data_IF_851638285740
#
_entry.id   IF_851638285740
#
_cell.length_a   1.000
_cell.length_b   1.000
_cell.length_c   1.000
_cell.angle_alpha   90.00
_cell.angle_beta   90.00
_cell.angle_gamma   90.00
#
_symmetry.space_group_name_H-M   'P 1'
#
loop_
_entity.id
_entity.type
_entity.pdbx_description
1 polymer ?
#
# COMPACT_ATOMS: atom_id res chain seq x y z
N UNK A 1 -29.03 31.43 15.26
CA UNK A 1 -29.33 30.13 15.10
C UNK A 1 -29.18 29.61 13.90
N UNK A 2 -28.07 28.41 13.86
CA UNK A 2 -27.99 28.12 12.03
C UNK A 2 -29.01 26.96 11.90
N UNK A 3 -29.01 27.32 10.71
CA UNK A 3 -30.50 26.54 10.30
C UNK A 3 -29.70 25.12 9.87
N UNK A 4 -30.73 23.95 10.15
CA UNK A 4 -30.09 22.53 9.99
C UNK A 4 -29.71 22.13 9.33
N UNK A 5 -29.67 22.80 7.57
CA UNK A 5 -28.81 22.32 6.68
C UNK A 5 -27.26 22.65 6.61
N UNK A 6 -26.95 23.90 7.40
CA UNK A 6 -26.10 24.89 7.89
C UNK A 6 -25.01 23.02 8.78
N UNK A 7 -25.50 22.68 9.23
CA UNK A 7 -24.66 21.65 10.41
C UNK A 7 -24.87 20.47 10.03
N UNK A 8 -25.58 20.43 8.84
CA UNK A 8 -25.38 18.71 8.18
C UNK A 8 -24.24 19.08 6.37
N UNK A 9 -24.08 20.07 6.45
CA UNK A 9 -22.93 20.83 5.47
C UNK A 9 -21.45 20.53 6.71
N UNK A 10 -21.63 21.21 7.80
CA UNK A 10 -20.17 20.67 8.50
C UNK A 10 -19.76 19.51 9.03
N UNK A 11 -20.78 18.40 9.01
CA UNK A 11 -20.91 17.30 9.58
C UNK A 11 -20.05 16.24 7.93
N UNK A 12 -21.20 16.66 7.00
CA UNK A 12 -20.37 16.39 5.67
C UNK A 12 -19.30 16.55 5.28
N UNK A 13 -18.69 17.70 5.59
CA UNK A 13 -17.42 18.43 5.23
C UNK A 13 -16.20 17.61 6.31
N UNK A 14 -16.48 17.46 7.51
CA UNK A 14 -15.70 16.68 8.80
C UNK A 14 -15.70 15.23 8.54
N UNK A 15 -16.89 14.41 7.72
CA UNK A 15 -16.82 12.61 7.38
C UNK A 15 -15.42 13.23 6.15
N UNK A 16 -16.01 13.70 5.07
CA UNK A 16 -14.87 13.76 3.89
C UNK A 16 -13.50 13.69 4.35
N UNK A 17 -13.51 14.91 5.51
CA UNK A 17 -11.81 14.84 6.05
C UNK A 17 -11.50 13.94 6.72
N UNK A 18 -12.27 13.23 7.32
CA UNK A 18 -11.38 11.83 8.15
C UNK A 18 -11.86 10.44 7.01
N UNK A 19 -12.56 10.53 6.23
CA UNK A 19 -12.20 9.99 5.16
C UNK A 19 -10.85 9.81 4.34
N UNK A 20 -10.55 11.08 4.11
CA UNK A 20 -9.50 11.04 3.35
C UNK A 20 -8.49 10.56 4.37
N UNK A 21 -8.38 11.03 5.76
CA UNK A 21 -7.25 10.81 6.67
C UNK A 21 -7.32 9.05 7.26
N UNK A 22 -8.35 8.65 7.47
CA UNK A 22 -8.63 6.93 7.62
C UNK A 22 -8.78 6.08 7.04
N UNK A 23 -8.69 5.87 5.42
CA UNK A 23 -9.36 4.87 4.56
C UNK A 23 -8.37 3.45 4.59
N UNK A 24 -7.17 3.78 5.33
CA UNK A 24 -6.33 3.02 5.31
C UNK A 24 -5.53 2.16 6.76
N UNK A 25 -6.49 2.87 7.96
CA UNK A 25 -5.80 1.89 9.01
C UNK A 25 -5.61 0.44 9.36
N UNK A 26 -6.48 -0.23 8.98
CA UNK A 26 -5.95 -1.55 8.67
C UNK A 26 -5.06 -1.69 7.95
N UNK A 27 -4.83 -1.28 6.83
CA UNK A 27 -3.31 -1.60 5.80
C UNK A 27 -2.26 -1.24 6.50
N UNK A 28 -2.11 0.35 7.06
CA UNK A 28 -1.45 0.94 8.23
C UNK A 28 -0.92 -0.37 8.78
N UNK A 29 -1.57 -0.70 9.67
CA UNK A 29 -1.38 -1.40 11.18
C UNK A 29 -0.68 -2.76 10.59
N UNK A 30 -1.22 -3.53 9.70
CA UNK A 30 -0.75 -4.96 8.93
C UNK A 30 0.54 -4.44 8.18
N UNK A 31 0.91 -3.53 7.75
CA UNK A 31 1.97 -3.18 6.57
C UNK A 31 3.54 -3.49 7.30
N UNK A 32 3.92 -4.12 6.50
CA UNK A 32 5.40 -4.77 6.40
C UNK A 32 6.59 -3.40 6.14
N UNK A 33 7.79 -3.72 6.32
CA UNK A 33 9.05 -3.20 5.86
C UNK A 33 8.77 -3.39 4.18
N UNK A 34 9.08 -2.91 3.64
CA UNK A 34 9.78 -3.38 2.28
C UNK A 34 10.87 -4.29 2.17
N UNK A 35 11.36 -5.34 2.15
CA UNK A 35 12.27 -5.97 1.99
C UNK A 35 13.46 -5.42 0.39
N UNK A 36 14.27 -5.66 0.80
CA UNK A 36 14.90 -5.12 -0.62
C UNK A 36 14.87 -6.11 -2.00
N UNK A 37 14.00 -7.52 -1.90
CA UNK A 37 13.79 -7.82 -3.19
C UNK A 37 12.52 -8.55 -2.57
N UNK A 38 11.45 -7.29 -2.36
CA UNK A 38 10.15 -7.67 -1.85
C UNK A 38 9.12 -9.27 -2.21
N UNK A 39 9.33 -9.56 -3.58
CA UNK A 39 8.30 -10.70 -4.29
C UNK A 39 9.39 -12.03 -4.31
N UNK A 40 10.32 -11.80 -3.76
CA UNK A 40 11.24 -12.90 -3.87
C UNK A 40 10.93 -13.78 -2.33
N UNK A 41 10.98 -12.33 -0.90
CA UNK A 41 10.80 -12.62 0.19
C UNK A 41 9.60 -12.96 0.31
N UNK A 42 8.50 -13.39 -0.69
CA UNK A 42 6.72 -13.47 -0.08
C UNK A 42 5.79 -12.21 -0.22
N UNK A 43 6.54 -10.80 0.38
CA UNK A 43 5.80 -10.13 0.60
C UNK A 43 4.92 -9.31 -1.05
N UNK A 44 3.67 -9.48 -0.66
CA UNK A 44 2.79 -9.06 -1.66
C UNK A 44 2.64 -7.58 -1.52
N UNK A 45 2.17 -6.54 -2.80
CA UNK A 45 2.17 -5.19 -2.55
C UNK A 45 0.32 -5.04 -2.78
N UNK A 46 -0.17 -4.56 -2.34
CA UNK A 46 -1.24 -3.69 -2.90
C UNK A 46 -1.26 -2.56 -3.94
N UNK A 47 -1.98 -3.12 -5.16
CA UNK A 47 -1.73 -1.87 -6.11
C UNK A 47 -2.50 -0.59 -5.92
N UNK A 48 -3.76 -0.40 -5.05
CA UNK A 48 -4.47 0.86 -4.28
C UNK A 48 -3.73 1.05 -3.17
N UNK A 49 -3.46 0.19 -2.57
CA UNK A 49 -3.30 1.26 -1.17
C UNK A 49 -1.58 1.34 -0.80
N UNK A 50 -0.85 0.94 -1.71
CA UNK A 50 0.79 1.48 -2.34
C UNK A 50 1.32 0.73 -0.92
N UNK A 51 0.90 -0.26 -0.07
CA UNK A 51 1.47 -0.89 1.07
C UNK A 51 1.63 -2.53 0.68
N UNK A 52 2.96 -3.05 1.43
CA UNK A 52 3.81 -4.21 1.56
C UNK A 52 2.84 -5.25 2.75
N UNK A 53 2.63 -6.44 2.22
CA UNK A 53 2.33 -7.35 4.02
C UNK A 53 2.64 -8.75 3.35
N UNK A 54 2.74 -9.10 4.56
CA UNK A 54 3.41 -10.80 4.39
C UNK A 54 2.18 -11.40 5.11
N UNK A 55 1.05 -12.03 3.90
CA UNK A 55 0.38 -12.68 4.41
C UNK A 55 -0.21 -13.81 3.74
N UNK A 56 -0.59 -14.48 3.64
CA UNK A 56 -1.37 -15.63 2.42
C UNK A 56 -2.36 -15.60 1.98
N UNK A 57 -2.99 -14.20 2.45
CA UNK A 57 -4.36 -13.63 1.22
C UNK A 57 -3.51 -13.32 0.32
N UNK A 58 -4.75 -13.49 -1.05
CA UNK A 58 -4.23 -12.90 -2.18
C UNK A 58 -4.64 -11.52 -2.28
N UNK A 59 -5.77 -11.06 -1.32
CA UNK A 59 -5.94 -10.28 -1.40
C UNK A 59 -5.90 -8.69 -0.28
N UNK A 60 -6.13 -7.37 -0.57
CA UNK A 60 -5.70 -6.63 0.32
C UNK A 60 -6.67 -6.69 1.73
N UNK A 61 -6.58 -6.31 2.55
CA UNK A 61 -7.38 -6.64 3.71
C UNK A 61 -8.29 -5.55 4.02
N UNK A 62 -7.58 -4.33 3.83
CA UNK A 62 -8.74 -2.87 3.96
C UNK A 62 -9.29 -2.85 2.61
N UNK A 63 -8.71 -3.08 1.63
CA UNK A 63 -9.39 -2.28 0.03
C UNK A 63 -10.26 -3.82 -0.50
N UNK A 64 -9.46 -4.59 -0.21
CA UNK A 64 -10.35 -6.21 -1.45
C UNK A 64 -9.48 -6.01 -2.55
N UNK A 65 -8.97 -5.06 -2.75
CA UNK A 65 -7.46 -5.42 -4.59
C UNK A 65 -7.16 -6.57 -4.07
N UNK A 66 -6.68 -7.08 -5.08
CA UNK A 66 -5.64 -8.23 -5.37
C UNK A 66 -4.34 -7.61 -5.34
N UNK A 67 -3.62 -8.24 -4.49
CA UNK A 67 -2.17 -8.06 -4.17
C UNK A 67 -0.99 -8.50 -5.41
N UNK A 68 -0.46 -7.75 -5.71
CA UNK A 68 0.68 -8.32 -6.59
C UNK A 68 1.64 -9.16 -5.73
N UNK A 69 2.11 -10.60 -6.34
CA UNK A 69 3.55 -10.65 -6.17
C UNK A 69 4.38 -11.15 -7.22
N UNK A 70 4.40 -9.85 -7.98
CA UNK A 70 5.18 -9.85 -9.21
C UNK A 70 5.40 -8.52 -8.86
N UNK A 71 6.84 -8.00 -9.29
CA UNK A 71 6.82 -6.41 -10.26
C UNK A 71 6.37 -6.36 -11.51
N UNK A 72 6.41 -5.30 -11.84
CA UNK A 72 5.51 -4.52 -13.05
C UNK A 72 6.35 -4.70 -14.02
N UNK A 73 7.67 -3.74 -14.05
CA UNK A 73 8.48 -4.04 -14.64
C UNK A 73 9.77 -5.10 -14.80
N UNK A 74 10.26 -5.82 -15.56
CA UNK A 74 11.56 -6.69 -15.71
C UNK A 74 12.40 -5.83 -15.36
N UNK A 75 12.91 -4.63 -14.83
CA UNK A 75 13.88 -3.72 -14.87
C UNK A 75 14.41 -4.62 -13.72
N UNK A 76 15.94 -4.82 -14.24
CA UNK A 76 17.21 -5.62 -13.05
C UNK A 76 16.85 -4.57 -12.22
N UNK A 77 16.35 -5.26 -10.96
CA UNK A 77 16.80 -3.71 -9.97
C UNK A 77 18.41 -3.55 -9.50
N UNK A 78 18.80 -2.17 -9.23
CA UNK A 78 20.33 -1.92 -8.47
C UNK A 78 21.05 -3.03 -8.34
N UNK A 79 20.22 -4.31 -7.83
CA UNK A 79 21.01 -5.30 -7.37
C UNK A 79 21.38 -6.49 -8.46
N UNK A 80 21.22 -6.25 -9.58
CA UNK A 80 21.05 -7.14 -10.72
C UNK A 80 22.32 -6.72 -11.56
N UNK A 81 22.80 -4.86 -11.61
CA UNK A 81 23.55 -4.46 -11.59
C UNK A 81 24.89 -4.07 -10.33
N UNK A 82 24.53 -4.03 -9.17
CA UNK A 82 25.66 -4.53 -7.96
C UNK A 82 25.94 -6.01 -8.33
N UNK A 83 25.28 -7.16 -8.23
CA UNK A 83 25.65 -8.17 -8.72
C UNK A 83 26.68 -8.38 -9.50
N UNK A 84 25.67 -8.39 -11.10
CA UNK A 84 27.16 -7.95 -11.89
C UNK A 84 28.40 -7.64 -12.02
N UNK A 85 29.03 -6.15 -10.99
CA UNK A 85 29.59 -5.41 -10.76
C UNK A 85 31.01 -6.76 -9.98
N UNK A 86 30.40 -7.62 -9.02
CA UNK A 86 30.91 -8.54 -7.84
C UNK A 86 31.92 -9.51 -8.85
N UNK A 87 31.63 -9.98 -10.33
CA UNK A 87 31.82 -10.96 -10.78
C UNK A 87 32.93 -10.49 -12.03
N UNK A 88 33.20 -9.58 -11.99
CA UNK A 88 34.17 -8.90 -12.95
C UNK A 88 35.57 -8.26 -11.51
N UNK A 89 35.62 -8.58 -10.57
CA UNK A 89 36.61 -8.29 -9.52
C UNK A 89 37.28 -10.03 -9.30
#
# INVERSE_FOLDING_TARGET
MKCQTELEKEKSFLELYFNRYRKHLICQLMRVKKNFTPYTTGQKRCKKCDVYYSIPDSYCPCCGYQLRTKARNKTTTLHDEIRRKKEID
#
